data_IF_393174529498
#
_entry.id   IF_393174529498
#
_cell.length_a   1.000
_cell.length_b   1.000
_cell.length_c   1.000
_cell.angle_alpha   90.00
_cell.angle_beta   90.00
_cell.angle_gamma   90.00
#
_symmetry.space_group_name_H-M   'P 1'
#
loop_
_entity.id
_entity.type
_entity.pdbx_description
1 polymer ?
#
# COMPACT_ATOMS: atom_id res chain seq x y z
N UNK A 1 4.67 -23.30 -1.64
CA UNK A 1 3.91 -21.86 -0.52
C UNK A 1 4.93 -21.20 0.22
N UNK A 2 6.01 -20.47 -0.49
CA UNK A 2 7.29 -19.80 0.20
C UNK A 2 7.32 -18.50 -0.17
N UNK A 3 6.86 -18.29 -1.33
CA UNK A 3 6.91 -16.74 -2.00
C UNK A 3 5.49 -15.83 -1.40
N UNK A 4 4.67 -16.18 -1.12
CA UNK A 4 3.33 -15.45 -0.54
C UNK A 4 3.87 -14.34 0.91
N UNK A 5 5.17 -14.85 1.65
CA UNK A 5 5.22 -15.17 3.11
C UNK A 5 6.41 -13.91 3.02
N UNK A 6 7.31 -12.97 1.90
CA UNK A 6 7.84 -11.96 2.56
C UNK A 6 7.74 -10.97 2.61
N UNK A 7 7.40 -9.69 3.78
CA UNK A 7 6.62 -8.99 3.86
C UNK A 7 7.59 -7.90 3.13
N UNK A 8 8.81 -7.81 3.15
CA UNK A 8 9.76 -6.86 2.24
C UNK A 8 9.47 -6.90 1.20
N UNK A 9 9.29 -8.28 0.10
CA UNK A 9 8.77 -7.74 -1.13
C UNK A 9 7.70 -7.62 -1.34
N UNK A 10 6.56 -8.04 -1.19
CA UNK A 10 5.18 -6.90 -0.69
C UNK A 10 5.37 -5.71 -0.92
N UNK A 11 6.00 -5.22 0.37
CA UNK A 11 5.92 -3.78 0.51
C UNK A 11 6.80 -3.07 -0.78
N UNK A 12 7.47 -3.80 -1.53
CA UNK A 12 7.92 -3.24 -2.67
C UNK A 12 7.16 -3.15 -3.81
N UNK A 13 6.64 -4.29 -4.29
CA UNK A 13 5.49 -4.63 -5.09
C UNK A 13 4.34 -3.56 -4.66
N UNK A 14 3.98 -3.32 -3.19
CA UNK A 14 2.89 -1.92 -3.32
C UNK A 14 3.44 -0.68 -3.65
N UNK A 15 4.48 -0.50 -3.44
CA UNK A 15 5.43 1.09 -3.35
C UNK A 15 4.98 1.40 -5.05
N UNK A 16 6.12 0.16 -5.44
CA UNK A 16 5.58 0.63 -7.78
C UNK A 16 4.30 0.71 -7.73
N UNK A 17 3.27 -0.08 -7.20
CA UNK A 17 1.96 -0.14 -7.68
C UNK A 17 1.21 1.38 -7.35
N UNK A 18 1.69 1.72 -6.22
CA UNK A 18 0.75 2.97 -5.39
C UNK A 18 1.37 4.29 -6.04
N UNK A 19 3.01 4.06 -6.60
CA UNK A 19 3.76 5.24 -7.08
C UNK A 19 3.31 5.10 -8.12
N UNK A 20 3.28 3.64 -9.25
CA UNK A 20 3.14 4.52 -11.00
C UNK A 20 1.66 4.50 -11.08
N UNK A 21 0.61 4.18 -10.16
CA UNK A 21 -1.02 4.87 -10.14
C UNK A 21 -1.05 5.70 -9.96
N UNK A 22 -0.13 6.50 -9.13
CA UNK A 22 -0.61 8.02 -8.38
C UNK A 22 -0.46 8.45 -9.41
N UNK A 23 0.71 8.59 -9.75
CA UNK A 23 1.32 8.94 -11.05
C UNK A 23 0.53 9.46 -11.81
N UNK A 24 -0.21 8.44 -12.77
CA UNK A 24 -1.10 8.20 -13.55
C UNK A 24 -2.30 8.76 -13.20
N UNK A 25 -2.55 8.59 -12.27
CA UNK A 25 -3.91 9.06 -11.91
C UNK A 25 -4.35 10.54 -11.90
N UNK A 26 -3.33 11.09 -11.03
CA UNK A 26 -2.69 12.27 -10.88
C UNK A 26 -2.83 13.14 -12.19
N UNK A 27 -1.96 13.20 -13.66
CA UNK A 27 -1.77 13.24 -14.49
C UNK A 27 -3.27 13.30 -15.72
N UNK A 28 -4.07 12.02 -15.11
CA UNK A 28 -5.78 12.37 -15.43
C UNK A 28 -6.41 13.01 -15.46
N UNK A 29 -6.43 13.36 -14.23
CA UNK A 29 -7.72 13.99 -13.16
C UNK A 29 -7.55 15.43 -12.54
N UNK A 30 -6.13 16.02 -12.55
CA UNK A 30 -5.20 16.94 -12.23
C UNK A 30 -5.71 17.20 -10.56
N UNK A 31 -6.04 16.07 -9.92
CA UNK A 31 -7.05 16.01 -8.79
C UNK A 31 -5.75 15.72 -7.40
N UNK A 32 -5.46 17.06 -6.49
CA UNK A 32 -4.70 16.68 -5.25
C UNK A 32 -4.95 15.68 -4.49
N UNK A 33 -5.82 15.28 -4.98
CA UNK A 33 -6.21 13.73 -3.72
C UNK A 33 -5.07 12.59 -4.37
N UNK A 34 -5.93 12.59 -5.49
CA UNK A 34 -4.80 11.31 -6.28
C UNK A 34 -2.81 11.53 -5.60
N UNK A 35 -2.82 12.68 -4.95
CA UNK A 35 -1.49 12.00 -4.45
C UNK A 35 -0.98 11.77 -3.25
N UNK A 36 -2.29 11.53 -2.88
CA UNK A 36 -2.05 11.25 -1.21
C UNK A 36 -1.45 10.05 -1.20
N UNK A 37 -1.55 8.70 -1.89
CA UNK A 37 -1.32 7.46 -1.88
C UNK A 37 0.39 7.90 -2.60
N UNK A 38 0.82 8.41 -3.29
CA UNK A 38 2.07 8.84 -3.80
C UNK A 38 3.20 9.29 -2.37
N UNK A 39 2.61 10.19 -1.95
CA UNK A 39 3.06 10.66 -0.75
C UNK A 39 2.97 9.46 0.50
N UNK A 40 2.18 8.60 0.52
CA UNK A 40 2.79 7.84 1.57
C UNK A 40 3.75 6.22 0.63
N UNK A 41 3.58 6.13 -0.26
CA UNK A 41 4.17 5.61 -1.21
C UNK A 41 5.76 5.87 -0.53
N UNK A 42 6.52 6.79 -0.97
CA UNK A 42 7.73 7.31 -0.39
C UNK A 42 7.66 7.54 0.68
N UNK A 43 7.05 7.61 2.08
CA UNK A 43 6.98 7.58 3.45
C UNK A 43 7.55 5.98 3.87
N UNK A 44 6.70 4.69 2.81
CA UNK A 44 6.31 3.40 3.05
C UNK A 44 8.34 3.11 2.25
N UNK A 45 8.72 3.72 1.15
CA UNK A 45 9.60 3.21 0.34
C UNK A 45 11.03 3.44 1.49
N UNK A 46 11.10 5.07 2.58
CA UNK A 46 12.10 5.07 3.35
C UNK A 46 12.02 3.99 4.21
N UNK A 47 10.76 3.82 5.11
CA UNK A 47 10.42 2.52 6.18
C UNK A 47 10.85 1.02 5.34
N UNK A 48 11.05 1.11 4.16
CA UNK A 48 11.13 -0.18 3.22
C UNK A 48 13.20 -0.20 3.62
N UNK A 49 13.34 0.94 3.28
CA UNK A 49 15.02 0.73 2.70
C UNK A 49 15.89 0.59 4.47
N UNK A 50 15.01 1.49 5.65
CA UNK A 50 15.80 1.38 6.72
C UNK A 50 14.71 -0.01 7.68
N UNK A 51 14.07 -0.99 6.60
CA UNK A 51 13.47 -1.97 7.30
C UNK A 51 15.11 -3.01 8.08
N UNK A 52 16.39 -2.95 7.27
CA UNK A 52 16.80 -4.04 7.47
C UNK A 52 17.69 -3.85 8.80
N UNK A 53 17.57 -2.30 9.16
CA UNK A 53 18.46 -1.77 10.45
C UNK A 53 17.47 -2.42 11.63
N UNK A 54 16.41 -2.59 11.37
CA UNK A 54 15.35 -2.57 12.96
C UNK A 54 14.08 -3.12 12.49
N UNK A 55 14.08 -4.71 12.05
CA UNK A 55 13.17 -4.92 11.52
C UNK A 55 11.38 -5.05 12.34
N UNK A 56 11.27 -4.87 13.35
CA UNK A 56 10.75 -5.13 14.40
C UNK A 56 10.09 -3.87 14.20
N UNK A 57 10.58 -2.95 14.44
CA UNK A 57 9.90 -1.70 14.62
C UNK A 57 9.23 -0.87 13.00
N UNK A 58 10.14 -0.96 12.20
CA UNK A 58 9.86 -0.62 10.57
C UNK A 58 8.86 -1.74 10.09
N UNK A 59 8.81 -2.73 10.49
CA UNK A 59 7.55 -3.76 10.07
C UNK A 59 6.15 -3.38 10.86
N UNK A 60 6.04 -2.72 11.90
CA UNK A 60 4.95 -2.24 12.47
C UNK A 60 4.54 -0.33 11.86
N UNK A 61 5.63 0.16 12.00
CA UNK A 61 5.39 1.43 11.18
C UNK A 61 4.38 1.21 9.53
N UNK A 62 5.43 0.41 8.69
CA UNK A 62 4.40 0.31 7.30
C UNK A 62 3.22 -0.36 7.28
N UNK A 63 3.27 -1.53 8.51
CA UNK A 63 1.93 -1.74 8.59
C UNK A 63 0.93 -0.87 8.97
N UNK A 64 0.73 0.11 9.58
CA UNK A 64 0.86 1.48 9.94
C UNK A 64 0.07 2.36 9.21
N UNK A 65 1.01 2.68 8.09
CA UNK A 65 1.09 3.66 6.92
C UNK A 65 -0.18 2.58 6.27
N UNK A 66 0.57 1.64 6.05
CA UNK A 66 -0.67 0.85 5.09
C UNK A 66 -2.18 0.73 5.62
N UNK A 67 -2.35 0.92 6.51
CA UNK A 67 -3.55 0.99 7.15
C UNK A 67 -4.17 2.34 6.95
N UNK A 68 -3.94 3.60 6.88
CA UNK A 68 -4.08 4.90 6.97
C UNK A 68 -4.23 4.79 5.46
N UNK A 69 -3.26 4.16 4.83
CA UNK A 69 -3.59 4.19 3.28
C UNK A 69 -4.53 4.04 2.79
N UNK A 70 -5.12 2.56 3.16
CA UNK A 70 -5.93 1.71 2.65
C UNK A 70 -7.27 2.50 3.38
N UNK A 71 -7.67 2.90 4.27
CA UNK A 71 -9.07 4.02 4.61
C UNK A 71 -8.86 5.57 4.30
N UNK A 72 -7.46 5.68 3.56
CA UNK A 72 -7.72 7.01 2.86
C UNK A 72 -8.01 6.82 1.36
N UNK A 73 -7.95 5.73 0.63
CA UNK A 73 -8.35 5.16 -0.39
C UNK A 73 -9.65 4.96 -0.74
N UNK A 74 -11.07 5.20 0.42
CA UNK A 74 -12.16 5.02 0.51
C UNK A 74 -13.05 6.12 0.07
N UNK A 75 -12.64 7.15 0.25
CA UNK A 75 -12.84 8.58 -0.55
C UNK A 75 -12.40 8.95 -1.53
N UNK A 76 -11.47 8.26 -1.96
CA UNK A 76 -11.73 8.50 -3.73
C UNK A 76 -12.16 7.63 -4.80
N UNK A 77 -12.12 6.25 -3.79
CA UNK A 77 -13.25 4.98 -4.85
C UNK A 77 -14.35 5.70 -4.60
N UNK A 78 -15.03 6.42 -3.94
CA UNK A 78 -16.85 6.55 -3.65
C UNK A 78 -16.84 7.92 -4.75
N UNK A 79 -15.99 8.82 -4.57
CA UNK A 79 -15.44 10.03 -5.49
C UNK A 79 -16.14 9.19 -7.06
N UNK A 80 -15.44 8.47 -7.33
CA UNK A 80 -15.47 7.74 -8.77
C UNK A 80 -16.32 6.67 -9.01
N UNK A 81 -17.15 6.26 -7.96
CA UNK A 81 -17.93 5.76 -7.81
C UNK A 81 -19.72 6.80 -8.19
N UNK A 82 -19.47 7.19 -7.43
CA UNK A 82 -20.23 9.38 -7.89
C UNK A 82 -19.84 9.46 -9.64
N UNK A 83 -19.00 9.22 -9.42
CA UNK A 83 -18.82 10.24 -10.86
C UNK A 83 -19.18 9.41 -12.16
N UNK A 84 -19.23 7.74 -11.59
CA UNK A 84 -19.69 6.61 -13.06
C UNK A 84 -18.12 6.17 -13.65
N UNK A 85 -16.60 6.68 -13.46
CA UNK A 85 -15.90 6.58 -14.17
C UNK A 85 -15.01 5.24 -13.58
N UNK A 86 -15.23 4.27 -14.42
CA UNK A 86 -14.92 2.39 -14.27
C UNK A 86 -13.82 2.48 -14.13
N UNK A 87 -12.88 3.37 -15.06
CA UNK A 87 -11.46 3.81 -15.37
C UNK A 87 -10.62 3.65 -13.71
N UNK A 88 -11.49 5.17 -13.16
CA UNK A 88 -11.03 5.09 -11.92
C UNK A 88 -11.86 4.18 -10.59
N UNK A 89 -12.56 3.52 -10.93
CA UNK A 89 -12.69 3.04 -10.10
C UNK A 89 -12.03 1.38 -10.03
N UNK A 90 -11.78 0.76 -11.17
CA UNK A 90 -10.66 -0.07 -11.37
C UNK A 90 -9.18 0.18 -10.46
N UNK A 91 -8.62 1.22 -11.05
CA UNK A 91 -7.50 1.90 -10.54
C UNK A 91 -6.63 1.91 -9.17
N UNK A 92 -8.68 2.47 -8.16
CA UNK A 92 -8.58 2.79 -6.97
C UNK A 92 -8.43 1.45 -6.25
N UNK A 93 -9.06 0.25 -6.77
CA UNK A 93 -9.52 -0.80 -6.11
C UNK A 93 -8.16 -1.56 -6.10
N UNK A 94 -7.47 -1.66 -7.49
CA UNK A 94 -6.19 -2.26 -7.86
C UNK A 94 -4.81 -1.89 -6.65
N UNK A 95 -5.30 -0.79 -6.37
CA UNK A 95 -4.35 0.06 -5.11
C UNK A 95 -4.56 -0.57 -4.03
N UNK A 96 -5.91 -0.34 -3.28
CA UNK A 96 -6.35 -1.21 -2.25
C UNK A 96 -5.91 -2.57 -2.02
N UNK A 97 -6.38 -3.12 -3.38
CA UNK A 97 -5.60 -4.68 -3.43
C UNK A 97 -4.45 -5.33 -2.71
N UNK A 98 -3.51 -4.29 -3.66
CA UNK A 98 -1.71 -4.45 -3.33
C UNK A 98 -1.95 -3.44 -1.97
N UNK A 99 -2.71 -2.87 -0.85
CA UNK A 99 -2.30 -2.85 0.22
C UNK A 99 -2.43 -3.80 1.09
N UNK A 100 -4.17 -4.29 0.97
CA UNK A 100 -4.56 -6.04 1.44
C UNK A 100 -3.56 -6.64 1.07
N UNK A 101 -3.36 -7.21 0.50
CA UNK A 101 -2.41 -8.02 0.26
C UNK A 101 -0.49 -8.21 0.97
N UNK A 102 0.09 -6.77 0.82
CA UNK A 102 1.30 -6.25 1.66
C UNK A 102 0.59 -6.55 3.36
N UNK A 103 -0.46 -5.97 3.43
CA UNK A 103 -1.32 -6.21 5.08
C UNK A 103 -1.15 -7.76 5.36
N UNK A 104 -1.57 -8.37 4.59
CA UNK A 104 -1.51 -10.02 4.86
C UNK A 104 -0.57 -10.74 5.13
N UNK A 105 0.99 -10.25 4.27
CA UNK A 105 1.95 -10.70 4.12
C UNK A 105 2.71 -10.59 5.23
N UNK A 106 2.88 -8.69 5.95
CA UNK A 106 2.91 -8.61 7.65
C UNK A 106 2.08 -9.46 8.71
N UNK A 107 0.72 -9.43 8.24
CA UNK A 107 0.22 -10.09 9.75
C UNK A 107 0.78 -11.98 9.65
N UNK A 108 1.14 -12.48 8.70
CA UNK A 108 1.23 -13.71 8.25
C UNK A 108 2.68 -13.73 8.93
N UNK A 109 3.58 -12.77 8.77
CA UNK A 109 4.67 -12.88 9.34
C UNK A 109 4.81 -12.64 10.77
N UNK A 110 3.75 -12.02 11.22
CA UNK A 110 3.92 -11.79 12.59
C UNK A 110 3.68 -13.08 13.26
N UNK A 111 2.66 -13.73 12.71
CA UNK A 111 2.38 -14.95 13.33
C UNK A 111 3.32 -16.16 13.15
N UNK A 112 4.11 -16.08 12.16
CA UNK A 112 5.23 -17.10 12.28
C UNK A 112 6.71 -16.62 12.55
N UNK A 113 7.02 -15.44 13.24
CA UNK A 113 7.50 -15.50 14.21
C UNK A 113 7.15 -15.41 15.69
N UNK A 114 6.15 -15.71 15.72
CA UNK A 114 5.14 -16.14 17.36
C UNK A 114 5.65 -17.64 17.13
N UNK A 115 5.17 -18.15 15.86
CA UNK A 115 5.14 -19.66 16.24
C UNK A 115 6.91 -20.46 16.49
N UNK A 116 7.81 -19.63 16.04
CA UNK A 116 9.23 -20.24 16.05
C UNK A 116 9.82 -19.79 17.54
N UNK A 117 9.36 -18.83 18.28
CA UNK A 117 9.79 -19.08 19.91
C UNK A 117 8.68 -19.66 20.13
#
# INVERSE_FOLDING_TARGET
MKMILNPKKATMFSIVILTVISMISYMITLSPTALIPFVFSVLIGICYVLYDKNNKVFAHIILFLLLVVLVALFMPLNKRIDANDIWGIVRVSTMQLACIYTIICFVMSFIQARNKN
#
